data_IF_766634612932
#
_entry.id   IF_766634612932
#
_cell.length_a   1.000
_cell.length_b   1.000
_cell.length_c   1.000
_cell.angle_alpha   90.00
_cell.angle_beta   90.00
_cell.angle_gamma   90.00
#
_symmetry.space_group_name_H-M   'P 1'
#
loop_
_entity.id
_entity.type
_entity.pdbx_description
1 polymer ?
#
# COMPACT_ATOMS: atom_id res chain seq x y z
N UNK A 1 -9.07 -16.71 6.25
CA UNK A 1 -8.57 -15.86 7.38
C UNK A 1 -8.81 -14.44 7.22
N UNK A 2 -9.55 -13.82 8.24
CA UNK A 2 -9.97 -12.39 8.46
C UNK A 2 -8.64 -11.56 8.33
N UNK A 3 -8.40 -11.09 7.46
CA UNK A 3 -7.86 -9.51 7.35
C UNK A 3 -8.21 -8.26 6.57
N UNK A 4 -7.84 -7.49 7.54
CA UNK A 4 -8.05 -5.86 7.23
C UNK A 4 -6.76 -5.04 6.33
N UNK A 5 -6.77 -3.97 5.76
CA UNK A 5 -6.06 -3.34 5.43
C UNK A 5 -5.66 -2.01 6.76
N UNK A 6 -4.31 -2.12 6.78
CA UNK A 6 -4.19 -0.80 7.78
C UNK A 6 -4.26 0.54 7.04
N UNK A 7 -4.93 1.75 7.74
CA UNK A 7 -5.55 2.33 7.08
C UNK A 7 -3.80 3.78 7.08
N UNK A 8 -3.15 3.83 7.26
CA UNK A 8 -2.20 4.75 7.49
C UNK A 8 -0.72 3.84 6.38
N UNK A 9 -0.86 2.83 6.32
CA UNK A 9 0.55 2.05 5.55
C UNK A 9 0.02 1.20 4.41
N UNK A 10 -1.27 0.83 4.28
CA UNK A 10 -1.97 0.10 3.02
C UNK A 10 -1.65 -1.05 3.40
N UNK A 11 -1.07 -1.97 4.14
CA UNK A 11 -0.19 -3.79 4.74
C UNK A 11 -1.48 -4.09 4.80
N UNK A 12 -1.55 -5.69 4.57
CA UNK A 12 -2.32 -6.58 5.34
C UNK A 12 -2.10 -6.58 6.64
N UNK A 13 -3.78 -6.58 7.60
CA UNK A 13 -3.16 -7.01 8.60
C UNK A 13 -3.91 -8.35 9.06
N UNK A 14 -3.21 -9.15 9.43
CA UNK A 14 -2.85 -10.38 9.72
C UNK A 14 -3.55 -10.91 11.19
N UNK A 15 -5.17 -11.47 11.44
CA UNK A 15 -5.46 -11.53 13.01
C UNK A 15 -4.17 -12.26 14.37
N UNK A 16 -4.02 -11.57 15.20
CA UNK A 16 -3.39 -11.86 16.18
C UNK A 16 -4.04 -11.92 17.51
N UNK A 17 -3.72 -12.94 18.08
CA UNK A 17 -4.59 -13.53 19.84
C UNK A 17 -5.28 -12.63 20.25
N UNK A 18 -3.69 -11.35 20.72
CA UNK A 18 -4.34 -9.90 21.15
C UNK A 18 -5.34 -9.19 20.81
N UNK A 19 -5.77 -9.70 19.63
CA UNK A 19 -6.51 -8.31 18.94
C UNK A 19 -8.30 -9.52 19.23
N UNK A 20 -7.83 -10.35 19.79
CA UNK A 20 -9.49 -11.13 19.91
C UNK A 20 -10.56 -11.05 20.21
N UNK A 21 -10.54 -10.02 21.62
CA UNK A 21 -12.04 -8.94 21.81
C UNK A 21 -11.91 -7.54 21.11
N UNK A 22 -11.73 -6.97 20.41
CA UNK A 22 -11.47 -5.42 19.40
C UNK A 22 -11.39 -5.70 17.94
N UNK A 23 -11.31 -6.70 17.90
CA UNK A 23 -10.40 -7.18 15.67
C UNK A 23 -11.57 -6.23 14.89
N UNK A 24 -12.99 -6.03 15.08
CA UNK A 24 -13.58 -4.76 14.79
C UNK A 24 -13.50 -3.59 14.46
N UNK A 25 -12.96 -3.03 15.69
CA UNK A 25 -11.90 -1.62 15.54
C UNK A 25 -10.74 -1.79 15.46
N UNK A 26 -9.98 -2.49 15.29
CA UNK A 26 -8.37 -2.90 14.37
C UNK A 26 -8.05 -2.18 13.24
N UNK A 27 -7.70 -0.79 12.91
CA UNK A 27 -7.60 -0.12 11.97
C UNK A 27 -5.72 0.40 11.17
N UNK A 28 -5.34 -0.12 12.53
CA UNK A 28 -3.98 0.16 12.20
C UNK A 28 -3.14 -1.66 12.76
N UNK A 29 -2.04 -1.43 11.66
CA UNK A 29 -1.22 -3.06 12.37
C UNK A 29 0.09 -2.52 13.32
N UNK A 30 0.07 -1.12 13.96
CA UNK A 30 0.90 -0.91 14.87
C UNK A 30 0.72 0.91 15.00
N UNK A 31 1.31 0.80 16.48
CA UNK A 31 1.27 1.82 16.94
C UNK A 31 1.84 3.10 16.37
N UNK A 32 2.93 2.84 15.76
CA UNK A 32 3.64 3.80 14.84
C UNK A 32 2.47 4.25 13.62
N UNK A 33 1.67 3.12 13.18
CA UNK A 33 1.06 3.44 12.06
C UNK A 33 -0.39 4.61 12.63
N UNK A 34 -0.97 4.13 13.27
CA UNK A 34 -1.48 5.28 14.45
C UNK A 34 -1.36 6.50 14.48
N UNK A 35 -0.05 6.68 14.91
CA UNK A 35 0.57 7.96 15.51
C UNK A 35 0.92 8.73 14.09
N UNK A 36 1.16 7.90 13.55
CA UNK A 36 1.72 8.86 11.98
C UNK A 36 0.55 9.04 11.13
N UNK A 37 -0.53 8.18 10.77
CA UNK A 37 -1.74 8.49 10.02
C UNK A 37 -1.33 8.51 8.61
N UNK A 38 -2.22 9.04 7.55
CA UNK A 38 -1.92 9.09 6.31
C UNK A 38 -1.94 10.85 6.63
N UNK A 39 -0.70 11.54 5.86
CA UNK A 39 -0.68 12.79 5.47
C UNK A 39 -1.17 13.70 3.87
N UNK A 40 -0.68 15.04 3.54
CA UNK A 40 -1.21 15.86 2.78
C UNK A 40 0.02 14.84 1.50
N UNK A 41 0.80 14.56 2.25
CA UNK A 41 2.17 14.24 0.97
C UNK A 41 1.97 13.22 0.58
N UNK A 42 0.99 12.20 1.64
CA UNK A 42 0.79 10.74 1.18
C UNK A 42 -0.31 10.60 0.09
N UNK A 43 -1.09 11.91 0.11
CA UNK A 43 -1.77 11.97 -0.93
C UNK A 43 -1.59 12.13 -2.49
N UNK A 44 -1.06 13.57 -2.51
CA UNK A 44 -0.16 13.74 -3.82
C UNK A 44 0.43 12.63 -4.14
N UNK A 45 1.33 11.63 -3.43
CA UNK A 45 2.16 10.57 -3.65
C UNK A 45 1.08 9.27 -4.50
N UNK A 46 0.08 9.55 -4.15
CA UNK A 46 -1.26 8.48 -4.57
C UNK A 46 -1.87 9.36 -6.05
N UNK A 47 -1.86 10.24 -5.87
CA UNK A 47 -2.43 11.24 -7.01
C UNK A 47 -1.32 11.46 -8.15
N UNK A 48 -0.14 11.20 -8.00
CA UNK A 48 1.16 11.33 -8.65
C UNK A 48 1.30 9.89 -9.81
N UNK A 49 1.07 8.65 -8.70
CA UNK A 49 0.72 7.05 -9.07
C UNK A 49 -0.53 7.24 -9.67
N UNK A 50 -1.36 7.53 -9.69
CA UNK A 50 -2.56 7.42 -10.30
C UNK A 50 -2.26 7.90 -11.71
N UNK A 51 -1.83 9.24 -11.85
CA UNK A 51 -1.71 9.80 -13.40
C UNK A 51 -0.59 8.82 -14.11
N UNK A 52 0.71 8.33 -13.59
CA UNK A 52 1.53 7.83 -13.83
C UNK A 52 0.71 6.60 -14.78
N UNK A 53 0.44 5.40 -13.86
CA UNK A 53 -0.27 4.32 -14.30
C UNK A 53 -1.28 5.03 -14.93
N UNK A 54 -2.17 5.63 -15.15
CA UNK A 54 -2.83 5.86 -16.70
C UNK A 54 -2.62 6.40 -17.88
N UNK A 55 -0.81 6.40 -17.85
CA UNK A 55 -0.13 7.18 -19.13
C UNK A 55 0.28 5.56 -19.35
N UNK A 56 0.90 4.69 -18.54
CA UNK A 56 1.72 3.89 -18.87
C UNK A 56 1.25 2.01 -18.48
N UNK A 57 1.57 1.05 -19.46
CA UNK A 57 1.22 -0.06 -18.93
C UNK A 57 1.31 -0.63 -17.98
N UNK A 58 3.20 -0.48 -17.71
CA UNK A 58 3.68 -1.08 -16.53
C UNK A 58 4.99 -0.11 -15.87
N UNK A 59 4.32 0.13 -15.01
CA UNK A 59 5.20 1.59 -14.48
C UNK A 59 6.36 0.90 -13.06
N UNK A 60 7.56 0.74 -13.22
CA UNK A 60 8.44 0.52 -12.03
C UNK A 60 8.22 1.80 -10.92
N UNK A 61 7.63 1.72 -9.73
CA UNK A 61 7.67 2.29 -8.76
C UNK A 61 8.79 2.75 -8.23
N UNK A 62 9.92 2.28 -8.54
CA UNK A 62 10.91 3.24 -7.95
C UNK A 62 11.56 4.28 -8.84
N UNK A 63 10.45 4.53 -9.63
CA UNK A 63 10.82 5.91 -10.55
C UNK A 63 9.52 7.22 -10.04
N UNK A 64 9.19 6.86 -9.25
CA UNK A 64 8.35 7.84 -8.23
C UNK A 64 9.45 8.70 -7.39
N UNK A 65 9.29 10.01 -7.44
CA UNK A 65 10.32 10.82 -6.47
C UNK A 65 9.59 10.66 -5.07
N UNK A 66 10.50 10.71 -4.21
CA UNK A 66 10.31 10.71 -2.43
C UNK A 66 10.57 9.65 -1.85
N UNK A 67 10.88 9.61 -0.34
CA UNK A 67 11.04 8.68 0.43
C UNK A 67 10.19 7.02 0.23
N UNK A 68 10.92 6.73 0.12
CA UNK A 68 10.81 4.74 -0.43
C UNK A 68 9.28 4.33 -0.04
N UNK A 69 9.72 4.63 1.65
CA UNK A 69 8.53 3.51 2.04
C UNK A 69 7.23 4.65 1.96
N UNK A 70 7.29 6.04 1.88
CA UNK A 70 6.47 7.02 1.63
C UNK A 70 5.67 6.21 0.36
N UNK A 71 6.19 6.40 -0.67
CA UNK A 71 6.10 5.84 -2.25
C UNK A 71 5.01 4.41 -1.70
N UNK A 72 5.81 3.60 -0.91
CA UNK A 72 5.61 2.40 -1.24
C UNK A 72 4.06 2.69 -0.28
N UNK A 73 3.84 3.48 0.90
CA UNK A 73 2.85 3.09 1.78
C UNK A 73 1.36 3.35 1.18
N UNK A 74 2.06 4.64 0.25
CA UNK A 74 0.54 5.49 -1.05
C UNK A 74 0.12 4.26 -1.87
N UNK A 75 1.22 3.54 -3.01
CA UNK A 75 0.92 2.34 -3.54
C UNK A 75 0.10 1.16 -2.65
N UNK A 76 0.62 0.78 -1.74
CA UNK A 76 -0.17 -0.25 -1.49
C UNK A 76 -1.57 0.00 -1.12
N UNK A 77 -1.80 1.60 -0.70
CA UNK A 77 -3.45 2.15 -0.23
C UNK A 77 -4.11 2.16 -1.62
N UNK A 78 -3.51 2.39 -2.35
CA UNK A 78 -4.24 2.50 -3.85
C UNK A 78 -4.47 0.88 -4.53
N UNK A 79 -3.41 -0.25 -4.21
CA UNK A 79 -3.33 -1.76 -4.37
C UNK A 79 -4.88 -2.09 -3.29
N UNK A 80 -4.77 -1.51 -2.13
CA UNK A 80 -6.30 -2.05 -1.61
C UNK A 80 -7.43 -1.43 -1.52
N UNK A 81 -7.49 0.21 -2.11
CA UNK A 81 -8.79 0.63 -2.91
C UNK A 81 -8.84 0.09 -4.28
N UNK A 82 -7.96 -1.38 -4.63
CA UNK A 82 -7.95 -1.76 -6.28
C UNK A 82 -7.99 -0.86 -7.32
N UNK A 83 -7.09 0.06 -6.75
CA UNK A 83 -7.04 0.53 -8.02
C UNK A 83 -5.51 0.72 -9.03
N UNK A 84 -4.70 0.34 -8.03
CA UNK A 84 -3.52 -0.86 -9.13
C UNK A 84 -2.82 -1.84 -8.35
N UNK A 85 -2.67 -2.49 -9.18
CA UNK A 85 -1.95 -3.99 -9.05
C UNK A 85 -0.29 -3.66 -9.33
N UNK A 86 0.36 -4.65 -8.29
CA UNK A 86 1.90 -4.90 -8.44
C UNK A 86 1.99 -6.43 -8.80
N UNK A 87 2.93 -5.76 -9.65
CA UNK A 87 3.75 -7.05 -10.45
C UNK A 87 5.37 -7.12 -10.45
N UNK A 88 6.30 -8.36 -10.55
CA UNK A 88 7.42 -8.42 -9.95
C UNK A 88 7.92 -9.23 -11.25
N UNK A 89 8.55 -9.02 -11.99
CA UNK A 89 9.14 -10.21 -13.34
C UNK A 89 7.89 -10.45 -13.98
N UNK A 90 6.22 -9.53 -13.95
CA UNK A 90 5.80 -9.69 -15.15
C UNK A 90 4.91 -10.61 -14.19
N UNK A 91 4.74 -11.09 -12.96
CA UNK A 91 3.76 -12.05 -11.72
C UNK A 91 2.91 -11.38 -11.15
N UNK A 92 1.90 -11.29 -10.53
CA UNK A 92 1.28 -10.63 -9.68
C UNK A 92 1.86 -10.73 -7.92
N UNK A 93 2.24 -9.78 -7.23
CA UNK A 93 2.99 -10.10 -6.14
C UNK A 93 2.17 -9.14 -4.93
N UNK A 94 2.19 -9.94 -3.58
CA UNK A 94 1.18 -8.93 -2.48
C UNK A 94 1.78 -7.87 -2.02
N UNK A 95 1.62 -6.34 -2.61
CA UNK A 95 2.22 -5.22 -1.91
C UNK A 95 2.60 -5.30 -0.52
N UNK A 96 1.83 -6.10 0.84
CA UNK A 96 2.86 -6.09 1.79
C UNK A 96 4.00 -6.61 2.04
N UNK A 97 4.69 -8.01 1.08
CA UNK A 97 5.36 -8.94 1.41
C UNK A 97 6.45 -8.59 0.34
N UNK A 98 5.99 -7.71 -0.84
CA UNK A 98 7.42 -7.76 -2.15
C UNK A 98 8.41 -6.75 -1.57
N UNK A 99 9.40 -6.96 -1.86
CA UNK A 99 10.69 -6.63 -1.90
C UNK A 99 11.13 -6.14 -3.10
N UNK A 100 12.41 -5.55 -3.07
CA UNK A 100 13.19 -4.79 -4.12
C UNK A 100 11.93 -4.50 -5.48
N UNK A 101 12.74 -4.29 -6.90
CA UNK A 101 12.06 -3.68 -7.34
C UNK A 101 11.07 -4.35 -8.13
N UNK A 102 9.71 -3.51 -7.72
CA UNK A 102 8.19 -3.67 -8.42
C UNK A 102 7.62 -2.78 -9.16
N UNK A 103 6.73 -3.75 -10.14
CA UNK A 103 5.84 -2.58 -11.10
C UNK A 103 4.69 -2.33 -10.61
N UNK A 104 4.10 -1.73 -10.89
CA UNK A 104 2.31 -0.92 -10.80
C UNK A 104 1.79 -1.28 -11.93
N UNK A 105 0.80 -1.19 -12.32
CA UNK A 105 -0.53 -1.36 -13.38
C UNK A 105 -1.79 -0.76 -12.75
N UNK A 106 -2.49 -0.01 -13.58
CA UNK A 106 -3.47 0.25 -13.51
C UNK A 106 -4.68 -1.00 -13.08
N UNK A 107 -5.68 -1.43 -12.61
CA UNK A 107 -6.57 -2.18 -12.65
C UNK A 107 -7.77 -1.56 -13.15
#
# INVERSE_FOLDING_TARGET
MITKTCDSCGRTITWRKAWAKDWDSVRWCSTACRRRGVRDSDRDLEQHILRAVGRTRRFPLATVEGDREDVRRAARRLAAAGRIRWTQHGRPVDPSTARGDVEITAT
#
